data_IF_931841160970
#
_entry.id   IF_931841160970
#
_cell.length_a   1.000
_cell.length_b   1.000
_cell.length_c   1.000
_cell.angle_alpha   90.00
_cell.angle_beta   90.00
_cell.angle_gamma   90.00
#
_symmetry.space_group_name_H-M   'P 1'
#
loop_
_entity.id
_entity.type
_entity.pdbx_description
1 polymer ?
#
# COMPACT_ATOMS: atom_id res chain seq x y z
N UNK A 1 -12.72 -30.03 36.90
CA UNK A 1 -12.49 -30.01 34.93
C UNK A 1 -12.24 -28.71 34.96
N UNK A 2 -10.72 -28.53 34.44
CA UNK A 2 -10.37 -27.33 33.67
C UNK A 2 -10.88 -27.12 32.36
N UNK A 3 -11.52 -25.53 32.59
CA UNK A 3 -11.54 -24.81 31.32
C UNK A 3 -10.59 -24.77 30.26
N UNK A 4 -10.51 -24.95 29.27
CA UNK A 4 -9.35 -24.51 28.51
C UNK A 4 -9.63 -23.48 27.79
N UNK A 5 -9.57 -22.28 27.34
CA UNK A 5 -9.74 -20.82 26.77
C UNK A 5 -8.39 -20.60 26.41
N UNK A 6 -8.80 -20.97 24.71
CA UNK A 6 -7.60 -20.71 23.97
C UNK A 6 -7.67 -19.32 22.72
N UNK A 7 -7.37 -18.65 23.00
CA UNK A 7 -7.52 -17.02 21.95
C UNK A 7 -6.68 -17.17 20.88
N UNK A 8 -7.00 -17.12 20.09
CA UNK A 8 -6.48 -17.70 18.33
C UNK A 8 -5.95 -16.32 18.04
N UNK A 9 -5.37 -16.37 17.18
CA UNK A 9 -5.08 -15.20 15.91
C UNK A 9 -5.64 -14.78 15.21
N UNK A 10 -6.22 -13.35 14.86
CA UNK A 10 -6.64 -12.81 14.47
C UNK A 10 -6.47 -13.15 12.80
N UNK A 11 -7.62 -13.59 12.29
CA UNK A 11 -7.55 -14.50 10.94
C UNK A 11 -7.86 -13.66 9.60
N UNK A 12 -8.56 -12.47 10.01
CA UNK A 12 -9.09 -12.17 9.02
C UNK A 12 -8.13 -10.82 8.37
N UNK A 13 -7.74 -10.76 7.05
CA UNK A 13 -6.72 -9.96 6.66
C UNK A 13 -7.57 -8.52 6.69
N UNK A 14 -6.69 -7.73 6.86
CA UNK A 14 -6.64 -6.22 6.98
C UNK A 14 -7.47 -5.64 5.69
N UNK A 15 -6.79 -6.54 4.56
CA UNK A 15 -7.26 -6.24 3.03
C UNK A 15 -9.27 -5.94 2.97
N UNK A 16 -9.44 -6.55 3.80
CA UNK A 16 -11.91 -6.22 3.87
C UNK A 16 -12.04 -5.13 4.44
N UNK A 17 -10.89 -4.67 4.77
CA UNK A 17 -11.25 -3.18 5.59
C UNK A 17 -10.90 -2.10 4.52
N UNK A 18 -9.96 -2.09 3.29
CA UNK A 18 -10.34 -1.15 1.97
C UNK A 18 -11.59 -0.11 1.74
N UNK A 19 -11.44 1.09 1.86
CA UNK A 19 -12.34 1.49 1.44
C UNK A 19 -12.48 1.43 -0.01
N UNK A 20 -13.74 1.50 -0.55
CA UNK A 20 -14.22 1.59 -1.43
C UNK A 20 -13.53 2.57 -2.51
N UNK A 21 -12.52 1.73 -3.75
CA UNK A 21 -12.07 2.77 -4.78
C UNK A 21 -13.19 3.81 -5.41
N UNK A 22 -14.43 3.99 -5.39
CA UNK A 22 -15.16 4.70 -6.34
C UNK A 22 -15.38 6.01 -5.40
N UNK A 23 -15.41 5.87 -4.11
CA UNK A 23 -15.51 7.12 -3.55
C UNK A 23 -13.76 8.05 -3.23
N UNK A 24 -12.43 7.54 -3.66
CA UNK A 24 -11.43 8.30 -3.69
C UNK A 24 -10.91 8.93 -4.65
N UNK A 25 -11.44 9.59 -5.86
CA UNK A 25 -11.61 11.42 -6.64
C UNK A 25 -10.76 11.93 -6.06
N UNK A 26 -9.73 12.45 -6.40
CA UNK A 26 -9.26 13.70 -5.91
C UNK A 26 -8.60 13.60 -4.22
N UNK A 27 -8.48 11.91 -3.54
CA UNK A 27 -8.27 11.93 -2.12
C UNK A 27 -6.62 11.15 -2.14
N UNK A 28 -6.19 11.69 -1.46
CA UNK A 28 -4.54 10.89 -0.92
C UNK A 28 -4.83 10.01 0.42
N UNK A 29 -4.72 8.17 -0.10
CA UNK A 29 -4.67 7.40 0.96
C UNK A 29 -3.86 6.93 1.06
N UNK A 30 -3.45 6.34 2.50
CA UNK A 30 -2.13 6.01 3.29
C UNK A 30 -2.32 4.72 3.41
N UNK A 31 -1.66 3.99 3.49
CA UNK A 31 -1.97 2.67 3.61
C UNK A 31 -0.52 1.62 4.06
N UNK A 32 -0.45 1.30 5.61
CA UNK A 32 0.27 0.37 5.66
C UNK A 32 0.36 -1.24 4.91
N UNK A 33 1.29 -1.84 5.16
CA UNK A 33 2.07 -3.16 4.33
C UNK A 33 0.68 -4.36 4.01
N UNK A 34 0.27 -4.62 5.28
CA UNK A 34 -0.92 -5.41 5.39
C UNK A 34 -2.00 -5.26 4.13
N UNK A 35 -2.45 -3.55 3.60
CA UNK A 35 -3.27 -3.54 2.86
C UNK A 35 -2.89 -3.44 1.65
N UNK A 36 -1.03 -3.90 1.40
CA UNK A 36 -0.92 -3.40 -0.07
C UNK A 36 -1.57 -4.48 -0.83
N UNK A 37 -1.61 -3.97 -1.97
CA UNK A 37 -2.44 -4.98 -3.49
C UNK A 37 -2.65 -3.95 -4.82
N UNK A 38 -1.61 -4.60 -5.45
CA UNK A 38 -1.54 -3.73 -6.92
C UNK A 38 -3.05 -3.57 -7.46
N UNK A 39 -3.61 -4.61 -7.67
CA UNK A 39 -4.73 -4.21 -8.29
C UNK A 39 -6.01 -3.41 -7.82
N UNK A 40 -5.48 -3.17 -6.37
CA UNK A 40 -6.49 -2.26 -5.81
C UNK A 40 -5.75 -1.11 -5.79
N UNK A 41 -4.27 -0.91 -5.70
CA UNK A 41 -4.03 0.47 -6.05
C UNK A 41 -3.90 1.04 -7.56
N UNK A 42 -4.22 0.28 -8.60
CA UNK A 42 -4.49 0.29 -9.94
C UNK A 42 -6.29 1.16 -10.39
N UNK A 43 -7.14 0.37 -9.20
CA UNK A 43 -8.40 0.50 -9.29
C UNK A 43 -8.70 2.43 -8.52
N UNK A 44 -7.52 2.08 -7.65
CA UNK A 44 -7.68 3.75 -7.15
C UNK A 44 -7.25 4.87 -8.24
N UNK A 45 -6.28 4.43 -8.80
CA UNK A 45 -5.45 5.48 -10.23
C UNK A 45 -6.67 5.80 -11.01
N UNK A 46 -7.25 4.68 -11.69
CA UNK A 46 -8.35 4.74 -12.31
C UNK A 46 -9.41 5.42 -12.08
N UNK A 47 -9.57 5.72 -10.66
CA UNK A 47 -10.55 6.46 -9.89
C UNK A 47 -10.39 8.06 -9.50
N UNK A 48 -9.11 8.77 -10.09
CA UNK A 48 -8.47 9.66 -10.12
C UNK A 48 -8.27 9.65 -8.23
N UNK A 49 -8.07 8.93 -7.57
CA UNK A 49 -7.21 9.17 -6.61
C UNK A 49 -6.24 9.00 -6.33
N UNK A 50 -5.36 9.28 -4.96
CA UNK A 50 -4.13 8.93 -4.58
C UNK A 50 -3.51 8.35 -3.62
N UNK A 51 -2.35 7.52 -3.63
CA UNK A 51 -2.04 6.82 -2.69
C UNK A 51 -0.66 6.94 -2.22
N UNK A 52 -0.14 6.61 -1.00
CA UNK A 52 1.18 6.12 -0.33
C UNK A 52 1.08 5.05 0.29
N UNK A 53 1.58 3.96 -0.12
CA UNK A 53 1.72 2.96 0.31
C UNK A 53 2.83 2.31 1.35
N UNK A 54 3.25 1.70 2.24
CA UNK A 54 4.31 0.89 3.03
C UNK A 54 4.38 -0.36 2.29
N UNK A 55 5.08 -1.05 1.84
CA UNK A 55 5.29 -2.00 1.47
C UNK A 55 6.91 -2.92 2.18
N UNK A 56 6.92 -3.87 2.03
CA UNK A 56 8.18 -4.91 2.07
C UNK A 56 9.18 -4.47 1.28
N UNK A 57 10.25 -4.74 1.52
CA UNK A 57 11.16 -4.94 0.31
C UNK A 57 11.35 -5.38 -0.95
N UNK A 58 10.57 -6.38 -1.29
CA UNK A 58 10.86 -7.30 -2.07
C UNK A 58 10.39 -7.10 -3.41
N UNK A 59 9.50 -5.77 -3.59
CA UNK A 59 8.75 -5.57 -4.73
C UNK A 59 9.65 -5.47 -6.05
N UNK A 60 9.06 -5.95 -6.91
CA UNK A 60 9.87 -5.86 -8.54
C UNK A 60 9.25 -4.49 -8.72
N UNK A 61 9.37 -2.90 -8.77
CA UNK A 61 8.62 -2.23 -9.42
C UNK A 61 9.72 -1.81 -10.13
N UNK A 62 9.15 -1.02 -11.29
CA UNK A 62 9.51 0.07 -12.44
C UNK A 62 9.23 1.17 -11.47
N UNK A 63 10.53 1.88 -11.04
CA UNK A 63 10.91 2.97 -10.90
C UNK A 63 10.80 3.98 -11.89
N UNK A 64 10.22 5.03 -12.20
CA UNK A 64 9.72 5.99 -12.85
C UNK A 64 10.38 7.23 -12.60
N UNK A 65 10.29 7.72 -11.55
CA UNK A 65 10.72 9.32 -11.16
C UNK A 65 11.35 8.68 -9.52
N UNK A 66 12.14 9.70 -8.92
CA UNK A 66 12.84 9.78 -7.39
C UNK A 66 12.72 11.21 -6.75
N UNK A 67 12.16 11.31 -5.73
CA UNK A 67 11.67 12.60 -5.14
C UNK A 67 12.20 12.69 -3.57
N UNK A 68 13.00 14.00 -3.49
CA UNK A 68 13.37 13.89 -1.81
C UNK A 68 12.46 14.82 -1.12
N UNK A 69 12.50 15.42 -0.08
CA UNK A 69 11.25 15.23 1.28
C UNK A 69 10.98 16.69 0.78
N UNK A 70 11.68 17.41 -0.06
CA UNK A 70 11.54 18.63 -0.56
C UNK A 70 10.57 18.79 -2.05
N UNK A 71 10.45 17.32 -2.67
CA UNK A 71 9.46 17.14 -4.01
C UNK A 71 11.00 17.44 -5.12
N UNK A 72 11.85 17.92 -5.29
CA UNK A 72 13.00 17.70 -6.11
C UNK A 72 12.89 15.95 -6.31
N UNK A 73 13.05 16.40 -7.69
CA UNK A 73 12.98 14.98 -8.14
C UNK A 73 14.72 15.08 -8.13
N UNK A 74 15.18 13.50 -7.80
CA UNK A 74 16.56 13.13 -8.26
C UNK A 74 17.23 12.40 -9.35
N UNK A 75 17.97 13.20 -10.22
CA UNK A 75 18.31 12.55 -11.22
C UNK A 75 19.34 11.36 -10.69
N UNK A 76 18.84 9.88 -11.43
CA UNK A 76 19.56 8.68 -11.11
C UNK A 76 19.44 7.66 -12.11
N UNK A 77 20.41 6.93 -12.98
CA UNK A 77 20.57 6.06 -13.41
C UNK A 77 19.70 4.47 -12.98
N UNK A 78 19.08 4.40 -12.88
CA UNK A 78 18.70 2.76 -12.33
C UNK A 78 19.15 2.43 -11.29
N UNK A 79 18.25 2.67 -9.86
CA UNK A 79 18.45 1.80 -8.93
C UNK A 79 17.65 1.08 -8.63
N UNK A 80 18.06 -0.67 -8.58
CA UNK A 80 17.15 -1.54 -7.71
C UNK A 80 17.38 -1.23 -6.60
N UNK A 81 15.83 -0.78 -5.82
CA UNK A 81 15.54 -0.78 -4.54
C UNK A 81 16.17 -2.46 -3.91
N UNK A 82 16.53 -2.76 -3.09
CA UNK A 82 17.59 -3.68 -2.37
C UNK A 82 15.84 -3.97 -1.50
#
# INVERSE_FOLDING_TARGET
MAHYIALDADKESEKSYRPSEKGLKETLVMMDAGYFDIGYLEKISQSGGFFVVREKANINLLVVAIYNEMGLKLFHKVMKLK
#
